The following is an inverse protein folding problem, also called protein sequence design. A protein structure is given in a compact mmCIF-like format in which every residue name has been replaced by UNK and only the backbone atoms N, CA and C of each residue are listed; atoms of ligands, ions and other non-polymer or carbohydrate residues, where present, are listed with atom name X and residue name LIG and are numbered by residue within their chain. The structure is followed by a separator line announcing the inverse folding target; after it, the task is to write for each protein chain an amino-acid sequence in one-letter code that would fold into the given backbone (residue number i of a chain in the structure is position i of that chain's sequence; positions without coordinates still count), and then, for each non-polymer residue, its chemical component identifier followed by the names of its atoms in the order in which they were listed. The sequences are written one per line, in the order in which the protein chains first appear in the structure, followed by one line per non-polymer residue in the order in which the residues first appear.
data_IF_314290294400
#
_entry.id   IF_314290294400
#
_cell.length_a   1.000
_cell.length_b   1.000
_cell.length_c   1.000
_cell.angle_alpha   90.00
_cell.angle_beta   90.00
_cell.angle_gamma   90.00
#
_symmetry.space_group_name_H-M   'P 1'
#
loop_
_entity.id
_entity.type
_entity.pdbx_description
1 polymer ?
#
# COMPACT_ATOMS: atom_id res chain seq x y z
N UNK A 1 28.28 -6.69 -0.68
CA UNK A 1 28.60 -5.29 0.03
C UNK A 1 29.70 -4.67 -1.49
N UNK A 2 30.56 -5.54 -1.73
CA UNK A 2 32.04 -4.96 -2.79
C UNK A 2 31.04 -4.21 -3.98
N UNK A 3 29.87 -4.37 -4.56
CA UNK A 3 29.02 -4.35 -5.62
C UNK A 3 28.52 -2.74 -5.73
N UNK A 4 28.17 -2.58 -4.17
CA UNK A 4 27.39 -1.69 -4.12
C UNK A 4 28.13 -0.09 -3.98
N UNK A 5 29.70 -0.82 -3.58
CA UNK A 5 30.54 0.68 -3.03
C UNK A 5 31.38 0.27 -4.73
N UNK A 6 31.39 -0.36 -5.53
CA UNK A 6 31.68 -0.14 -6.90
C UNK A 6 30.75 0.78 -7.42
N UNK A 7 29.16 0.46 -7.57
CA UNK A 7 28.79 1.00 -7.93
C UNK A 7 28.62 2.82 -7.15
N UNK A 8 28.62 2.95 -5.98
CA UNK A 8 28.92 4.21 -5.56
C UNK A 8 30.12 5.18 -6.02
N UNK A 9 31.09 4.51 -6.23
CA UNK A 9 32.57 4.60 -6.96
C UNK A 9 32.46 5.44 -8.25
N UNK A 10 31.67 4.34 -9.32
CA UNK A 10 31.46 4.52 -10.35
C UNK A 10 30.62 5.82 -10.45
N UNK A 11 29.31 5.83 -9.40
CA UNK A 11 28.73 7.16 -9.66
C UNK A 11 29.03 8.40 -9.04
N UNK A 12 29.89 8.59 -8.25
CA UNK A 12 30.74 9.66 -7.96
C UNK A 12 31.83 9.96 -8.73
N UNK A 13 32.46 9.06 -9.99
CA UNK A 13 33.08 9.68 -10.72
C UNK A 13 32.43 10.07 -11.35
N UNK A 14 31.71 9.84 -11.85
CA UNK A 14 30.70 10.16 -13.35
C UNK A 14 30.23 11.39 -13.05
N UNK A 15 29.50 11.98 -11.97
CA UNK A 15 28.50 13.11 -11.43
C UNK A 15 29.92 14.03 -10.88
N UNK A 16 30.43 13.99 -9.99
CA UNK A 16 31.14 14.88 -9.29
C UNK A 16 32.59 15.19 -10.31
N UNK A 17 33.02 14.64 -11.01
CA UNK A 17 34.57 14.42 -11.70
C UNK A 17 34.54 14.90 -13.42
N UNK A 18 33.54 13.35 -13.96
CA UNK A 18 33.57 13.98 -15.12
C UNK A 18 32.39 14.28 -16.04
N UNK A 19 31.26 14.76 -15.49
CA UNK A 19 30.36 15.77 -16.04
C UNK A 19 30.89 17.10 -15.73
N UNK A 20 31.48 17.76 -14.32
CA UNK A 20 31.65 18.90 -14.61
C UNK A 20 32.92 19.09 -15.62
N UNK A 21 34.04 18.29 -15.98
CA UNK A 21 34.81 18.05 -16.41
C UNK A 21 34.35 18.57 -18.23
N UNK A 22 33.31 18.55 -18.41
CA UNK A 22 32.08 18.90 -19.68
C UNK A 22 32.13 20.01 -19.45
N UNK A 23 31.86 20.67 -18.25
CA UNK A 23 30.82 22.24 -17.85
C UNK A 23 29.09 21.75 -17.79
N UNK A 24 29.20 20.29 -17.28
CA UNK A 24 27.73 19.91 -16.76
C UNK A 24 27.70 19.76 -15.59
N UNK A 25 27.00 20.88 -14.80
CA UNK A 25 27.23 20.73 -13.36
C UNK A 25 25.86 20.30 -12.92
N UNK A 26 25.22 19.12 -12.74
CA UNK A 26 24.19 18.75 -11.63
C UNK A 26 24.02 18.91 -9.94
N UNK A 27 25.29 18.93 -9.65
CA UNK A 27 25.33 19.39 -8.36
C UNK A 27 26.26 20.56 -7.80
N UNK A 28 25.79 20.65 -6.47
CA UNK A 28 26.62 21.66 -6.15
C UNK A 28 28.28 20.50 -5.63
N UNK A 29 29.08 21.34 -5.33
CA UNK A 29 30.79 20.99 -5.02
C UNK A 29 30.48 20.04 -3.81
N UNK A 30 31.44 18.97 -3.71
CA UNK A 30 31.23 17.96 -2.78
C UNK A 30 31.32 18.74 -1.22
N UNK A 31 30.65 18.71 -0.55
CA UNK A 31 30.44 18.96 1.18
C UNK A 31 30.99 17.72 1.80
N UNK A 32 31.71 17.33 2.57
CA UNK A 32 31.67 16.80 3.66
C UNK A 32 30.29 16.60 4.58
N UNK A 33 30.08 15.27 4.36
CA UNK A 33 29.00 14.30 4.75
C UNK A 33 27.92 14.48 3.33
N UNK A 34 27.95 14.98 2.82
CA UNK A 34 27.13 14.54 0.92
C UNK A 34 27.22 13.14 0.85
N UNK A 35 28.31 12.30 1.06
CA UNK A 35 28.69 10.86 0.92
C UNK A 35 27.30 10.06 1.54
N UNK A 36 26.94 10.32 2.49
CA UNK A 36 25.48 9.24 3.38
C UNK A 36 24.63 9.88 2.38
N UNK A 37 24.57 11.18 2.13
CA UNK A 37 23.22 11.54 1.14
C UNK A 37 23.34 10.63 -0.27
N UNK A 38 24.32 10.86 -1.19
CA UNK A 38 24.69 10.01 -2.15
C UNK A 38 24.31 8.34 -2.10
N UNK A 39 25.33 7.67 -0.80
CA UNK A 39 24.31 6.36 -0.83
C UNK A 39 23.47 6.11 -0.25
N UNK A 40 22.45 7.02 0.18
CA UNK A 40 21.26 6.86 0.24
C UNK A 40 20.38 7.19 -1.28
N UNK A 41 20.52 8.01 -1.63
CA UNK A 41 20.07 8.03 -3.32
C UNK A 41 20.29 6.57 -3.70
N UNK A 42 21.53 6.40 -4.16
CA UNK A 42 21.71 5.08 -4.38
C UNK A 42 21.15 4.09 -4.45
N UNK A 43 21.49 3.88 -2.86
CA UNK A 43 20.42 2.48 -2.22
C UNK A 43 18.63 2.59 -3.02
N UNK A 44 18.42 3.88 -2.98
CA UNK A 44 17.20 4.23 -3.24
C UNK A 44 16.65 3.46 -4.73
N UNK A 45 17.11 4.15 -5.22
CA UNK A 45 17.34 3.98 -6.82
C UNK A 45 17.66 2.48 -7.07
N UNK A 46 18.49 2.08 -6.75
CA UNK A 46 18.76 0.21 -6.66
C UNK A 46 17.51 -0.47 -6.50
N UNK A 47 17.34 -0.01 -5.55
CA UNK A 47 16.20 -0.68 -4.27
C UNK A 47 14.83 -0.68 -5.85
N UNK A 48 14.31 0.56 -6.15
CA UNK A 48 13.41 0.95 -7.26
C UNK A 48 13.52 0.07 -8.08
N UNK A 49 14.98 0.44 -9.26
CA UNK A 49 14.79 -0.45 -10.22
C UNK A 49 14.78 -1.53 -10.09
N UNK A 50 15.28 -2.58 -8.92
CA UNK A 50 15.17 -3.80 -8.53
C UNK A 50 13.84 -4.33 -8.57
N UNK A 51 13.31 -3.56 -7.98
CA UNK A 51 10.94 -3.39 -8.12
C UNK A 51 10.58 -3.03 -9.04
N UNK A 52 11.20 -2.67 -10.02
CA UNK A 52 10.52 -1.96 -11.44
C UNK A 52 10.73 -3.27 -12.12
N UNK A 53 12.09 -4.07 -12.20
CA UNK A 53 12.65 -5.05 -13.37
C UNK A 53 11.69 -6.53 -12.20
N UNK A 54 11.77 -6.39 -11.02
CA UNK A 54 11.05 -7.82 -10.87
C UNK A 54 9.43 -7.32 -11.10
N UNK A 55 8.77 -6.49 -11.27
CA UNK A 55 7.40 -6.62 -11.28
C UNK A 55 7.54 -6.11 -12.90
N UNK A 56 8.08 -5.68 -14.06
CA UNK A 56 8.11 -5.63 -15.30
C UNK A 56 8.44 -7.30 -15.96
N UNK A 57 9.67 -7.64 -14.85
CA UNK A 57 9.30 -9.52 -15.28
C UNK A 57 8.36 -10.32 -15.02
N UNK A 58 7.58 -10.09 -14.04
CA UNK A 58 6.21 -10.46 -13.61
C UNK A 58 5.50 -10.31 -14.20
N UNK A 59 5.02 -9.12 -15.10
CA UNK A 59 4.08 -8.68 -16.11
C UNK A 59 4.63 -9.21 -17.19
N UNK A 60 6.02 -9.48 -17.61
CA UNK A 60 6.28 -10.06 -18.77
C UNK A 60 5.96 -11.74 -18.26
N UNK A 61 6.18 -12.37 -18.02
CA UNK A 61 5.32 -13.68 -17.51
C UNK A 61 4.70 -14.04 -17.52
N UNK A 62 3.56 -12.88 -17.13
CA UNK A 62 2.21 -12.96 -17.54
C UNK A 62 1.75 -13.10 -18.78
N UNK A 63 2.28 -12.05 -20.20
CA UNK A 63 1.99 -12.28 -21.19
C UNK A 63 2.20 -13.14 -22.57
N UNK A 64 2.82 -13.72 -22.09
CA UNK A 64 3.64 -15.34 -22.61
C UNK A 64 2.75 -16.28 -22.93
N UNK A 65 1.96 -16.44 -21.86
CA UNK A 65 0.61 -17.18 -21.95
C UNK A 65 -0.65 -17.48 -22.38
N UNK A 66 -1.51 -16.97 -23.66
CA UNK A 66 -2.07 -17.03 -24.27
C UNK A 66 -2.94 -17.79 -24.64
N UNK A 67 -4.10 -17.97 -24.50
CA UNK A 67 -4.93 -18.33 -25.14
C UNK A 67 -6.39 -18.78 -23.88
N UNK A 68 -7.06 -18.14 -23.75
CA UNK A 68 -8.84 -18.17 -23.39
C UNK A 68 -9.51 -16.83 -23.45
N UNK A 69 -9.94 -15.99 -25.08
CA UNK A 69 -9.87 -14.81 -24.89
C UNK A 69 -10.85 -14.26 -24.48
N UNK A 70 -12.51 -14.72 -23.65
CA UNK A 70 -13.44 -13.97 -23.41
C UNK A 70 -13.47 -14.19 -21.75
N UNK A 71 -13.11 -15.31 -21.22
CA UNK A 71 -13.05 -15.67 -19.59
C UNK A 71 -12.16 -14.62 -19.60
N UNK A 72 -11.07 -14.85 -20.08
CA UNK A 72 -10.05 -13.74 -20.06
C UNK A 72 -10.06 -12.44 -19.73
N UNK A 73 -10.77 -12.06 -20.46
CA UNK A 73 -11.32 -10.30 -20.73
C UNK A 73 -11.93 -10.35 -19.10
N UNK A 74 -12.62 -10.77 -18.85
CA UNK A 74 -13.62 -10.25 -17.03
C UNK A 74 -12.24 -10.67 -16.19
N UNK A 75 -12.03 -11.73 -16.44
CA UNK A 75 -10.55 -12.16 -15.67
C UNK A 75 -9.25 -10.76 -15.56
N UNK A 76 -9.34 -10.56 -16.51
CA UNK A 76 -8.28 -9.18 -16.85
C UNK A 76 -8.81 -8.01 -16.72
N UNK A 77 -10.46 -7.49 -16.33
CA UNK A 77 -11.05 -6.13 -16.03
C UNK A 77 -10.64 -6.60 -14.60
N UNK A 78 -10.83 -7.45 -13.81
CA UNK A 78 -10.75 -8.12 -12.34
C UNK A 78 -9.45 -7.74 -11.77
N UNK A 79 -8.21 -8.59 -12.74
CA UNK A 79 -6.94 -8.68 -12.63
C UNK A 79 -5.91 -6.69 -12.69
N UNK A 80 -6.83 -5.81 -13.75
CA UNK A 80 -6.44 -4.89 -14.11
C UNK A 80 -6.59 -3.84 -13.03
N UNK A 81 -8.13 -4.10 -12.39
CA UNK A 81 -8.34 -3.56 -10.73
C UNK A 81 -7.56 -3.53 -10.09
N UNK A 82 -7.10 -4.47 -9.71
CA UNK A 82 -6.59 -5.03 -8.15
C UNK A 82 -4.96 -4.86 -8.16
N UNK A 83 -4.59 -4.99 -9.67
CA UNK A 83 -3.40 -4.80 -9.96
C UNK A 83 -3.38 -2.72 -9.71
N UNK A 84 -4.01 -2.20 -10.65
CA UNK A 84 -3.85 -0.84 -10.09
C UNK A 84 -4.15 -0.24 -8.63
N UNK A 85 -5.19 -1.40 -8.09
CA UNK A 85 -4.89 -1.13 -6.46
C UNK A 85 -3.34 -1.25 -5.89
N UNK A 86 -2.89 -2.54 -6.35
CA UNK A 86 -1.51 -3.00 -5.78
C UNK A 86 -0.89 -2.22 -6.00
N UNK A 87 -0.58 -1.88 -7.42
CA UNK A 87 0.75 -0.95 -7.90
C UNK A 87 0.52 0.37 -7.44
N UNK A 88 -0.75 0.83 -7.33
CA UNK A 88 -0.70 2.39 -6.54
C UNK A 88 -0.75 2.46 -5.03
N UNK A 89 -0.60 0.91 -4.17
CA UNK A 89 -0.70 0.82 -2.76
C UNK A 89 0.61 0.81 -2.87
N UNK A 90 1.50 0.02 -3.93
CA UNK A 90 2.91 -0.04 -3.81
C UNK A 90 3.74 0.93 -3.85
N UNK A 91 3.43 1.79 -4.58
CA UNK A 91 4.11 3.40 -4.36
C UNK A 91 3.63 4.22 -3.44
N UNK A 92 2.58 4.04 -3.29
CA UNK A 92 2.10 4.73 -1.61
C UNK A 92 2.80 4.24 -0.75
N UNK A 93 3.31 2.61 -0.20
CA UNK A 93 3.69 2.40 0.71
C UNK A 93 5.61 2.64 0.83
N UNK A 94 6.02 3.01 -0.93
CA UNK A 94 7.27 3.37 -0.62
C UNK A 94 7.29 4.88 -0.77
N UNK A 95 6.72 5.28 -1.04
CA UNK A 95 6.36 7.05 -0.18
C UNK A 95 6.14 7.04 0.88
N UNK A 96 5.53 6.96 1.61
CA UNK A 96 5.41 6.27 3.17
C UNK A 96 6.97 5.92 3.62
N UNK A 97 7.71 4.91 2.89
CA UNK A 97 9.17 4.69 3.22
C UNK A 97 10.27 5.64 3.57
N UNK A 98 9.98 6.31 2.46
CA UNK A 98 10.78 7.77 1.66
C UNK A 98 10.65 9.19 3.17
N UNK A 99 9.88 9.16 2.90
CA UNK A 99 9.34 10.16 4.06
C UNK A 99 9.31 9.99 5.49
N UNK A 100 9.89 8.50 5.90
CA UNK A 100 10.02 8.48 6.94
C UNK A 100 8.92 7.89 8.22
N UNK A 101 7.36 7.73 7.21
CA UNK A 101 6.11 7.76 7.84
C UNK A 101 6.31 6.42 8.29
N UNK A 102 6.60 5.25 7.98
CA UNK A 102 6.91 3.62 8.26
C UNK A 102 8.38 3.77 8.62
N UNK A 103 9.09 2.72 9.95
CA UNK A 103 10.15 2.11 10.21
C UNK A 103 10.46 1.38 9.06
N UNK A 104 11.82 1.37 8.13
CA UNK A 104 12.27 0.99 7.62
C UNK A 104 13.19 -0.38 8.02
N UNK A 105 12.82 -1.82 7.94
CA UNK A 105 13.15 -2.80 8.99
C UNK A 105 13.03 -4.08 8.10
N UNK A 106 13.01 -5.47 8.84
CA UNK A 106 12.52 -6.46 8.13
C UNK A 106 11.10 -6.68 8.06
N UNK A 107 10.45 -5.79 8.98
CA UNK A 107 8.97 -6.69 9.10
C UNK A 107 8.44 -5.60 7.25
N UNK A 108 8.99 -4.50 7.27
CA UNK A 108 9.01 -3.65 5.75
C UNK A 108 8.83 -4.79 4.26
N UNK A 109 9.88 -5.37 4.46
CA UNK A 109 10.72 -6.40 3.60
C UNK A 109 9.40 -7.65 3.43
N UNK A 110 9.08 -8.26 4.45
CA UNK A 110 8.17 -9.40 4.38
C UNK A 110 6.90 -8.90 4.14
N UNK A 111 6.69 -7.32 4.53
CA UNK A 111 5.78 -7.03 3.76
C UNK A 111 5.43 -6.59 2.45
N UNK A 112 6.29 -5.70 2.06
CA UNK A 112 6.95 -5.69 0.69
C UNK A 112 6.23 -7.08 -0.07
N UNK A 113 7.62 -8.40 0.06
CA UNK A 113 7.10 -9.51 -0.15
C UNK A 113 5.86 -10.24 -0.27
N UNK A 114 5.08 -9.81 0.56
CA UNK A 114 3.48 -10.24 1.15
C UNK A 114 2.88 -9.31 -0.33
N UNK A 115 2.62 -8.16 -0.78
CA UNK A 115 2.11 -7.57 -1.50
C UNK A 115 2.60 -7.88 -2.81
N UNK A 116 3.83 -7.95 -3.15
CA UNK A 116 3.97 -8.11 -4.58
C UNK A 116 3.60 -10.21 -4.66
N UNK A 117 4.02 -10.86 -4.09
CA UNK A 117 3.25 -12.40 -4.04
C UNK A 117 1.84 -12.07 -4.69
N UNK A 118 1.12 -11.78 -3.57
CA UNK A 118 -0.20 -11.22 -4.02
C UNK A 118 -0.46 -10.92 -5.24
N UNK A 119 0.09 -9.79 -6.18
CA UNK A 119 0.21 -9.31 -7.21
C UNK A 119 0.70 -10.68 -8.38
N UNK A 120 1.62 -11.27 -8.04
CA UNK A 120 2.07 -11.93 -8.88
C UNK A 120 1.42 -13.43 -8.65
N UNK A 121 0.90 -13.68 -8.19
CA UNK A 121 -0.50 -14.94 -7.98
C UNK A 121 -1.75 -14.51 -8.92
N UNK A 122 -1.80 -13.56 -8.76
CA UNK A 122 -3.24 -12.82 -9.10
C UNK A 122 -4.34 -13.15 -7.81
N UNK A 123 -3.64 -13.33 -6.94
CA UNK A 123 -5.20 -13.33 -5.63
C UNK A 123 -6.08 -12.44 -5.84
N UNK A 124 -6.99 -12.19 -6.02
CA UNK A 124 -7.99 -11.54 -6.04
C UNK A 124 -8.94 -11.39 -4.84
N UNK A 125 -8.84 -12.68 -3.71
CA UNK A 125 -9.33 -12.70 -2.93
C UNK A 125 -8.46 -13.11 -1.73
N UNK A 126 -8.57 -12.70 -0.49
CA UNK A 126 -7.83 -13.66 0.76
C UNK A 126 -8.94 -13.73 1.72
N UNK A 127 -8.37 -14.75 3.19
CA UNK A 127 -9.11 -14.58 4.35
C UNK A 127 -9.01 -13.47 4.94
N UNK A 128 -10.05 -12.96 5.49
CA UNK A 128 -9.98 -11.98 6.61
C UNK A 128 -8.91 -12.43 7.62
N UNK A 129 -8.63 -12.95 7.96
CA UNK A 129 -7.76 -13.15 8.58
C UNK A 129 -6.24 -13.24 8.27
N UNK A 130 -6.20 -13.53 6.88
CA UNK A 130 -4.75 -13.44 6.10
C UNK A 130 -4.97 -11.51 6.03
N UNK A 131 -5.60 -10.60 5.45
CA UNK A 131 -5.45 -9.00 5.37
C UNK A 131 -5.75 -8.35 6.67
N UNK A 132 -6.25 -9.21 7.95
CA UNK A 132 -6.06 -8.15 8.74
C UNK A 132 -5.07 -8.69 9.82
N UNK A 133 -4.12 -9.51 9.72
CA UNK A 133 -2.67 -10.02 10.21
C UNK A 133 -1.81 -8.78 9.02
N UNK A 134 -1.86 -8.39 7.57
CA UNK A 134 -0.98 -7.53 7.57
C UNK A 134 -1.22 -6.78 7.45
N UNK A 135 -2.83 -5.60 7.73
CA UNK A 135 -3.32 -4.89 8.19
C UNK A 135 -2.08 -4.18 9.37
N UNK A 136 -2.56 -4.96 10.58
CA UNK A 136 -1.81 -4.55 11.85
C UNK A 136 -0.21 -4.52 11.91
N UNK A 137 -0.14 -5.67 11.27
CA UNK A 137 1.96 -5.07 10.62
C UNK A 137 2.12 -3.97 10.18
N UNK A 138 1.17 -3.33 9.00
CA UNK A 138 0.98 -2.07 8.59
C UNK A 138 0.64 -0.72 9.38
N UNK A 139 0.00 -1.20 10.76
CA UNK A 139 -0.22 -0.26 11.65
C UNK A 139 1.13 -0.08 12.60
N UNK A 140 1.61 -1.51 13.24
CA UNK A 140 2.79 -1.51 14.14
C UNK A 140 4.12 -0.60 13.03
N UNK A 141 4.16 -0.84 11.96
CA UNK A 141 5.41 0.25 11.37
C UNK A 141 5.07 1.15 11.13
N UNK A 142 3.50 1.96 11.10
CA UNK A 142 3.35 3.52 11.28
C UNK A 142 4.00 4.41 12.04
N UNK A 143 4.66 5.47 11.81
CA UNK A 143 5.17 5.86 13.00
C UNK A 143 4.49 7.38 13.26
N UNK A 144 3.72 7.89 12.62
CA UNK A 144 3.36 9.12 12.49
C UNK A 144 1.76 8.91 13.15
N UNK A 145 0.97 8.11 12.97
CA UNK A 145 -0.11 8.16 13.60
C UNK A 145 -0.65 7.11 14.73
N UNK A 146 -1.71 7.66 15.67
CA UNK A 146 -1.85 6.65 16.90
C UNK A 146 -3.24 6.09 16.49
N UNK A 147 -3.11 4.53 16.39
CA UNK A 147 -3.83 3.73 16.06
C UNK A 147 -5.15 3.05 17.53
N UNK A 148 -5.79 3.23 17.48
CA UNK A 148 -6.86 2.07 18.60
C UNK A 148 -7.44 0.99 17.76
N UNK A 149 -7.74 0.05 17.98
CA UNK A 149 -8.21 -1.10 17.52
C UNK A 149 -8.82 -1.90 18.83
N UNK A 150 -10.14 -1.82 18.77
CA UNK A 150 -10.83 -1.95 19.50
C UNK A 150 -12.18 -3.28 19.17
N UNK A 151 -12.62 -4.40 19.62
CA UNK A 151 -13.60 -5.67 20.05
C UNK A 151 -13.65 -6.47 18.74
N UNK A 152 -11.78 -6.46 19.03
CA UNK A 152 -11.13 -8.03 18.06
C UNK A 152 -11.56 -9.11 18.87
N UNK A 153 -11.73 -8.79 20.07
CA UNK A 153 -12.04 -10.18 21.13
C UNK A 153 -13.21 -10.85 20.38
N UNK A 154 -14.40 -9.76 20.52
CA UNK A 154 -15.65 -10.67 19.78
C UNK A 154 -15.96 -10.67 18.87
N UNK A 155 -14.92 -10.83 17.87
CA UNK A 155 -15.34 -11.50 16.49
C UNK A 155 -14.84 -13.25 16.45
N UNK A 156 -16.24 -13.55 16.21
CA UNK A 156 -16.57 -15.06 15.49
C UNK A 156 -15.24 -15.46 14.70
N UNK A 157 -14.63 -16.96 15.07
CA UNK A 157 -13.99 -17.32 14.11
C UNK A 157 -14.16 -17.67 12.89
N UNK A 158 -15.37 -18.09 12.78
CA UNK A 158 -15.92 -18.00 11.23
C UNK A 158 -15.65 -17.16 10.30
N UNK A 159 -15.74 -16.00 11.06
CA UNK A 159 -15.33 -14.51 10.29
C UNK A 159 -14.16 -14.28 9.52
N UNK A 160 -13.63 -15.16 10.15
CA UNK A 160 -11.91 -14.91 9.81
C UNK A 160 -11.36 -15.50 8.68
N UNK A 161 -12.28 -16.61 8.14
CA UNK A 161 -12.42 -17.52 7.07
C UNK A 161 -13.04 -16.69 6.05
N UNK A 162 -13.82 -15.32 6.16
CA UNK A 162 -14.62 -14.87 5.01
C UNK A 162 -13.35 -14.49 3.88
N UNK A 163 -13.66 -14.61 2.95
CA UNK A 163 -13.06 -13.74 1.39
C UNK A 163 -13.49 -12.75 1.29
N UNK A 164 -12.22 -11.55 1.29
CA UNK A 164 -12.28 -9.81 1.49
C UNK A 164 -11.39 -9.84 0.29
N UNK A 165 -11.69 -8.49 -0.76
CA UNK A 165 -10.41 -8.44 -1.58
C UNK A 165 -9.04 -7.92 -1.44
N UNK A 166 -8.22 -8.21 -2.19
CA UNK A 166 -6.61 -8.37 -1.65
C UNK A 166 -6.30 -6.79 -1.23
N UNK A 167 -5.60 -6.42 -0.23
CA UNK A 167 -5.15 -4.92 0.19
C UNK A 167 -6.28 -3.95 0.64
N UNK A 168 -7.29 -4.75 0.41
CA UNK A 168 -8.27 -3.43 0.78
C UNK A 168 -8.27 -2.48 1.72
N UNK A 169 -8.34 -3.62 3.00
CA UNK A 169 -8.38 -3.01 4.19
C UNK A 169 -6.32 -2.27 4.50
N UNK A 170 -5.82 -2.60 3.73
CA UNK A 170 -4.62 -2.10 3.76
C UNK A 170 -4.66 -0.41 3.09
N UNK A 171 -5.34 -0.69 1.91
CA UNK A 171 -5.89 0.73 1.51
C UNK A 171 -6.52 1.61 2.51
N UNK A 172 -7.44 1.10 3.46
CA UNK A 172 -8.43 1.92 3.93
C UNK A 172 -7.28 2.77 4.73
N UNK A 173 -6.40 1.96 5.71
CA UNK A 173 -5.36 2.10 6.07
C UNK A 173 -4.45 3.26 5.83
N UNK A 174 -4.37 3.14 4.82
CA UNK A 174 -3.32 3.88 4.18
C UNK A 174 -3.73 5.16 3.53
N UNK A 175 -5.00 5.31 3.04
CA UNK A 175 -6.17 6.63 2.94
C UNK A 175 -6.00 7.50 4.54
N UNK A 176 -6.62 6.96 5.71
CA UNK A 176 -6.51 7.17 7.14
C UNK A 176 -5.81 8.31 7.33
N UNK A 177 -4.30 7.15 6.90
CA UNK A 177 -3.27 8.40 7.53
C UNK A 177 -2.51 9.48 6.43
N UNK A 178 -3.06 9.28 5.10
CA UNK A 178 -2.59 10.12 4.37
C UNK A 178 -3.49 11.71 4.64
N UNK A 179 -4.77 11.43 4.68
CA UNK A 179 -5.77 12.40 5.25
C UNK A 179 -6.43 12.99 5.77
N UNK A 180 -5.37 12.26 7.49
CA UNK A 180 -5.64 12.41 8.60
C UNK A 180 -4.69 13.84 8.81
N UNK A 181 -5.14 14.40 9.93
CA UNK A 181 -3.92 15.46 10.49
C UNK A 181 -2.89 14.74 11.12
N UNK A 182 -1.98 15.32 11.60
CA UNK A 182 -0.30 14.96 12.09
C UNK A 182 -0.86 14.32 13.64
N UNK A 183 -0.48 12.99 14.15
CA UNK A 183 -1.16 12.59 15.52
C UNK A 183 -2.57 12.13 15.94
N UNK A 184 -3.36 12.30 14.90
CA UNK A 184 -4.56 12.45 14.82
C UNK A 184 -5.05 10.90 15.37
N UNK A 185 -5.38 10.11 16.00
CA UNK A 185 -6.26 9.12 16.17
C UNK A 185 -7.12 8.73 15.18
N UNK A 186 -6.43 7.16 14.71
CA UNK A 186 -7.53 6.48 13.84
C UNK A 186 -7.89 5.43 14.65
N UNK A 187 -9.19 5.44 14.77
CA UNK A 187 -9.89 4.14 15.67
C UNK A 187 -10.67 3.11 14.27
N UNK A 188 -10.07 1.61 14.67
CA UNK A 188 -10.32 0.64 14.16
C UNK A 188 -11.69 0.15 14.87
N UNK A 189 -12.68 0.03 14.77
CA UNK A 189 -13.76 -0.77 15.98
C UNK A 189 -14.37 -1.89 15.06
N UNK A 190 -14.50 -3.00 15.75
CA UNK A 190 -15.57 -4.15 15.76
C UNK A 190 -17.07 -4.45 16.40
N UNK A 191 -17.57 -4.14 15.42
CA UNK A 191 -19.53 -4.28 16.38
C UNK A 191 -19.91 -5.25 16.48
N UNK A 192 -20.06 -6.24 17.19
CA UNK A 192 -21.20 -7.68 16.97
C UNK A 192 -22.75 -7.12 17.03
N UNK A 193 -23.30 -7.25 15.52
CA UNK A 193 -25.19 -7.01 16.15
C UNK A 193 -25.32 -8.24 15.52
N UNK A 194 -26.82 -8.84 15.83
CA UNK A 194 -27.53 -9.17 16.07
C UNK A 194 -27.70 -10.63 14.18
N UNK A 195 -27.35 -9.61 13.33
CA UNK A 195 -27.81 -10.49 12.52
C UNK A 195 -26.51 -9.78 11.20
N UNK A 196 -25.19 -9.30 11.95
CA UNK A 196 -24.26 -8.52 11.28
C UNK A 196 -22.90 -8.43 12.13
N UNK A 197 -21.92 -8.38 11.63
CA UNK A 197 -20.32 -7.83 11.90
C UNK A 197 -19.87 -6.39 11.27
N UNK A 198 -19.48 -5.86 11.84
CA UNK A 198 -19.43 -4.28 10.97
C UNK A 198 -17.80 -3.69 11.80
N UNK A 199 -16.65 -3.71 10.63
CA UNK A 199 -15.69 -2.96 10.58
C UNK A 199 -15.59 -1.57 10.34
N UNK A 200 -15.80 -0.62 11.29
CA UNK A 200 -15.60 0.52 11.20
C UNK A 200 -14.11 1.16 11.27
N UNK A 201 -13.92 2.08 10.26
CA UNK A 201 -12.41 2.95 10.64
C UNK A 201 -12.52 3.89 10.45
N UNK A 202 -13.01 4.68 11.01
CA UNK A 202 -12.63 6.46 10.97
C UNK A 202 -11.94 7.07 11.54
N UNK A 203 -11.34 8.45 10.76
CA UNK A 203 -10.16 9.29 11.00
C UNK A 203 -10.67 10.51 10.85
N UNK A 204 -10.07 11.68 11.31
CA UNK A 204 -10.49 12.78 11.34
C UNK A 204 -9.64 13.56 10.36
N UNK A 205 -10.38 14.14 9.11
CA UNK A 205 -9.37 14.41 7.66
C UNK A 205 -9.13 15.73 8.29
N UNK A 206 -8.10 16.26 7.98
CA UNK A 206 -7.36 17.39 7.17
C UNK A 206 -8.06 17.73 5.81
N UNK A 207 -8.60 19.11 6.49
CA UNK A 207 -9.64 19.94 5.14
C UNK A 207 -8.26 20.20 4.07
N UNK A 208 -7.03 20.40 4.44
CA UNK A 208 -5.91 20.75 3.60
C UNK A 208 -5.55 19.65 2.80
N UNK A 209 -5.58 18.71 3.21
CA UNK A 209 -5.36 17.25 2.53
C UNK A 209 -6.22 16.34 1.49
N UNK A 210 -7.30 16.91 1.79
CA UNK A 210 -8.59 16.61 1.14
C UNK A 210 -9.00 17.00 -0.47
N UNK A 211 -8.83 18.54 -0.30
CA UNK A 211 -8.30 18.65 -1.88
C UNK A 211 -7.46 18.12 -2.80
N UNK A 212 -6.29 17.37 -2.41
CA UNK A 212 -5.71 17.15 -3.38
C UNK A 212 -6.11 15.09 -3.67
N UNK A 213 -7.04 14.89 -3.07
CA UNK A 213 -7.40 13.80 -3.55
C UNK A 213 -8.15 13.67 -4.59
N UNK A 214 -7.53 12.48 -5.30
CA UNK A 214 -8.57 12.29 -6.74
C UNK A 214 -9.88 11.19 -6.69
N UNK A 215 -9.80 10.56 -5.22
CA UNK A 215 -11.00 9.41 -5.00
C UNK A 215 -11.04 8.29 -5.31
N UNK A 216 -10.03 8.30 -6.80
CA UNK A 216 -9.77 6.81 -7.17
C UNK A 216 -9.69 5.25 -6.88
N UNK A 217 -9.23 5.39 -5.39
CA UNK A 217 -8.11 4.53 -4.74
C UNK A 217 -9.96 3.90 -4.27
N UNK A 218 -10.83 4.77 -3.59
CA UNK A 218 -12.07 4.04 -2.92
C UNK A 218 -12.90 4.06 -4.07
N UNK A 219 -13.37 4.26 -5.18
CA UNK A 219 -13.61 4.03 -5.99
C UNK A 219 -13.59 2.41 -6.78
N UNK A 220 -12.39 2.03 -6.97
CA UNK A 220 -11.35 0.84 -7.22
C UNK A 220 -12.12 -0.31 -6.33
N UNK A 221 -11.74 0.20 -4.67
CA UNK A 221 -12.04 -0.23 -3.73
C UNK A 221 -13.74 -0.92 -4.09
N UNK A 222 -14.49 0.22 -3.78
CA UNK A 222 -15.74 -0.08 -4.42
C UNK A 222 -16.42 -1.29 -5.09
N UNK A 223 -15.75 -0.81 -6.52
CA UNK A 223 -16.38 -2.05 -7.20
C UNK A 223 -15.30 -3.80 -7.14
N UNK A 224 -14.31 -3.60 -5.87
CA UNK A 224 -13.84 -4.96 -6.15
C UNK A 224 -15.09 -5.64 -4.81
N UNK A 225 -15.52 -5.12 -4.05
CA UNK A 225 -16.60 -5.55 -3.07
C UNK A 225 -17.80 -5.64 -3.89
N UNK A 226 -18.24 -5.25 -4.65
CA UNK A 226 -19.19 -5.28 -5.39
C UNK A 226 -20.08 -6.69 -5.75
N UNK A 227 -18.86 -7.20 -6.47
CA UNK A 227 -19.64 -8.86 -6.33
C UNK A 227 -19.49 -10.01 -5.19
N UNK A 228 -19.41 -9.18 -4.03
CA UNK A 228 -19.52 -9.90 -2.64
C UNK A 228 -20.56 -9.31 -1.88
N UNK A 229 -21.52 -8.23 -2.50
CA UNK A 229 -22.70 -8.01 -1.45
C UNK A 229 -23.46 -9.23 -1.95
N UNK A 230 -23.39 -10.03 -2.94
CA UNK A 230 -24.48 -11.02 -3.20
C UNK A 230 -23.91 -12.30 -1.57
N UNK A 231 -22.89 -12.21 -1.25
CA UNK A 231 -22.21 -13.02 -0.28
C UNK A 231 -22.08 -12.27 1.42
N UNK A 232 -23.23 -11.39 1.50
CA UNK A 232 -23.49 -10.67 2.55
C UNK A 232 -21.99 -10.31 3.14
N UNK A 233 -21.40 -9.37 2.10
CA UNK A 233 -20.43 -8.68 2.06
C UNK A 233 -20.71 -7.01 1.89
N UNK A 234 -20.87 -6.27 2.43
CA UNK A 234 -21.25 -4.56 1.87
C UNK A 234 -20.32 -3.78 2.55
N UNK A 235 -19.67 -2.79 1.76
CA UNK A 235 -19.30 -1.51 1.78
C UNK A 235 -19.44 -0.09 1.73
N UNK A 236 -19.40 0.74 2.88
CA UNK A 236 -20.11 2.29 2.74
C UNK A 236 -18.91 2.96 3.39
N UNK A 237 -19.58 4.02 2.31
CA UNK A 237 -18.58 5.34 3.58
C UNK A 237 -19.17 6.66 3.61
N UNK A 238 -18.89 7.00 4.86
CA UNK A 238 -19.50 8.45 4.86
C UNK A 238 -18.88 9.41 5.71
N UNK A 239 -18.91 10.52 5.81
CA UNK A 239 -18.66 12.07 6.69
C UNK A 239 -19.51 12.23 7.62
N UNK A 240 -18.87 11.93 8.90
CA UNK A 240 -19.44 11.98 9.84
C UNK A 240 -19.32 13.40 11.03
N UNK A 241 -19.93 14.33 11.19
CA UNK A 241 -19.07 15.61 12.17
C UNK A 241 -18.41 16.40 11.43
N UNK A 242 -18.70 16.27 10.16
CA UNK A 242 -18.36 17.40 8.93
C UNK A 242 -16.85 16.98 8.84
N UNK A 243 -15.85 16.63 9.61
CA UNK A 243 -14.68 16.53 9.39
C UNK A 243 -14.41 14.49 9.93
N UNK A 244 -14.74 13.69 10.05
CA UNK A 244 -14.69 12.52 10.33
C UNK A 244 -15.13 11.53 8.94
N UNK A 245 -14.45 10.58 8.39
CA UNK A 245 -14.02 9.91 7.34
C UNK A 245 -14.58 9.04 7.94
N UNK A 246 -15.71 7.78 7.57
CA UNK A 246 -15.80 6.52 8.15
C UNK A 246 -16.05 5.38 7.23
N UNK A 247 -15.33 4.73 6.96
CA UNK A 247 -15.71 3.43 6.38
C UNK A 247 -15.78 2.13 6.92
N UNK A 248 -17.36 1.36 6.58
CA UNK A 248 -18.03 0.64 7.14
C UNK A 248 -17.81 -0.51 6.65
N UNK A 249 -17.48 -1.83 6.88
CA UNK A 249 -17.01 -2.92 6.47
C UNK A 249 -18.23 -3.97 6.77
N UNK A 250 -19.37 -4.39 6.31
CA UNK A 250 -20.29 -5.21 7.24
C UNK A 250 -20.29 -6.81 6.77
N UNK A 251 -20.72 -7.33 7.37
CA UNK A 251 -20.41 -8.73 7.12
C UNK A 251 -21.88 -9.80 7.63
N UNK A 252 -22.96 -9.67 7.02
CA UNK A 252 -24.28 -10.70 7.31
C UNK A 252 -23.74 -11.98 7.54
N UNK A 253 -24.58 -12.17 8.60
CA UNK A 253 -24.76 -13.89 9.35
C UNK A 253 -25.11 -14.96 8.23
#
# INVERSE_FOLDING_TARGET
MVLLLAVYDIVKLYLYDLLPSWDVVFFYPWKEGDEQKLMRKIVRGLLLATIYLLVDHLISRIRVNGTETQQLQRTLDNISNSNLLSGHFLRRLFDMAVQGKIAFDLKVMDFFQYVINKMALRDTLVSLDEEWRYLRQLIEMSVHHRFEIKGVENIPAWLWNRSVPTLTLMTWIENATEYSAKNQLILLEWTVMEHALILRICNRMDRECVSRGTGRGLDLVNRLYEPLRHQGCTLQYRIEDEACFVVELKFDK
#
